data_IF_483239829060
#
_entry.id   IF_483239829060
#
_cell.length_a   1.000
_cell.length_b   1.000
_cell.length_c   1.000
_cell.angle_alpha   90.00
_cell.angle_beta   90.00
_cell.angle_gamma   90.00
#
_symmetry.space_group_name_H-M   'P 1'
#
loop_
_entity.id
_entity.type
_entity.pdbx_description
1 polymer ?
#
# COMPACT_ATOMS: atom_id res chain seq x y z
N UNK A 1 -0.76 -18.52 -2.38
CA UNK A 1 0.06 -18.11 -1.31
C UNK A 1 -1.61 -17.76 -0.07
N UNK A 2 -1.58 -18.46 0.61
CA UNK A 2 -2.76 -18.09 1.69
C UNK A 2 -2.26 -17.38 2.73
N UNK A 3 -2.94 -16.52 3.13
CA UNK A 3 -2.30 -15.59 4.10
C UNK A 3 -2.26 -16.04 5.08
N UNK A 4 -1.48 -17.25 5.97
CA UNK A 4 -1.23 -17.22 6.89
C UNK A 4 -0.59 -17.04 7.57
N UNK A 5 -1.25 -16.44 9.14
CA UNK A 5 -1.25 -15.28 10.25
C UNK A 5 0.36 -15.29 9.86
N UNK A 6 1.05 -14.40 9.83
CA UNK A 6 2.28 -14.47 9.92
C UNK A 6 2.86 -14.37 11.36
N UNK A 7 3.35 -14.68 12.31
CA UNK A 7 3.90 -14.61 13.52
C UNK A 7 4.72 -13.35 13.71
N UNK A 8 3.81 -12.50 14.18
CA UNK A 8 3.86 -10.91 14.69
C UNK A 8 5.54 -11.80 15.48
N UNK A 9 5.94 -12.59 16.12
CA UNK A 9 6.80 -13.08 17.18
C UNK A 9 7.94 -12.33 16.78
N UNK A 10 8.53 -13.13 15.44
CA UNK A 10 10.00 -12.69 14.52
C UNK A 10 10.30 -11.67 14.62
N UNK A 11 11.35 -11.43 15.72
CA UNK A 11 12.10 -10.45 16.15
C UNK A 11 12.24 -9.31 14.36
N UNK A 12 12.84 -10.30 13.61
CA UNK A 12 13.48 -9.38 12.39
C UNK A 12 11.86 -9.05 11.42
N UNK A 13 10.70 -9.61 11.73
CA UNK A 13 9.82 -8.69 11.69
C UNK A 13 9.29 -7.15 11.70
N UNK A 14 9.66 -7.27 13.39
CA UNK A 14 9.50 -6.31 14.05
C UNK A 14 10.43 -4.84 14.20
N UNK A 15 11.76 -5.05 13.92
CA UNK A 15 12.82 -4.23 13.43
C UNK A 15 13.00 -3.49 11.71
N UNK A 16 12.16 -4.27 11.37
CA UNK A 16 11.45 -3.76 9.82
C UNK A 16 10.28 -2.67 9.78
N UNK A 17 9.46 -2.81 11.01
CA UNK A 17 7.75 -1.98 11.12
C UNK A 17 8.45 -0.52 11.66
N UNK A 18 9.88 -0.49 12.48
CA UNK A 18 10.13 0.60 13.23
C UNK A 18 11.00 1.62 12.84
N UNK A 19 11.11 1.40 11.30
CA UNK A 19 11.79 2.36 10.29
C UNK A 19 10.70 3.04 9.68
N UNK A 20 10.72 4.34 9.66
CA UNK A 20 9.94 5.21 8.54
C UNK A 20 10.74 4.65 7.44
N UNK A 21 9.53 4.70 6.65
CA UNK A 21 9.75 4.38 4.99
C UNK A 21 9.96 6.48 5.12
N UNK A 22 11.32 6.44 4.88
CA UNK A 22 11.35 7.96 3.95
C UNK A 22 11.02 7.68 2.22
N UNK A 23 9.78 8.11 2.48
CA UNK A 23 9.03 8.12 1.37
C UNK A 23 9.97 9.22 0.29
N UNK A 24 10.69 9.77 0.05
CA UNK A 24 10.98 11.58 -0.58
C UNK A 24 12.13 10.33 -1.10
N UNK A 25 13.49 9.90 -0.13
CA UNK A 25 14.64 8.59 -0.34
C UNK A 25 13.68 7.85 -1.67
N UNK A 26 12.92 6.93 -1.41
CA UNK A 26 11.99 5.99 -2.07
C UNK A 26 11.83 6.51 -3.46
N UNK A 27 11.03 7.89 -3.59
CA UNK A 27 10.63 8.39 -4.71
C UNK A 27 12.06 8.63 -5.52
N UNK A 28 12.95 9.47 -5.15
CA UNK A 28 14.28 9.54 -5.63
C UNK A 28 14.79 8.47 -6.05
N UNK A 29 14.63 7.53 -5.91
CA UNK A 29 15.59 6.06 -6.22
C UNK A 29 14.83 5.77 -7.35
N UNK A 30 13.10 5.78 -7.33
CA UNK A 30 12.46 5.06 -8.32
C UNK A 30 12.37 5.95 -9.58
N UNK A 31 12.25 7.13 -9.55
CA UNK A 31 12.10 8.37 -10.16
C UNK A 31 13.82 8.03 -11.32
N UNK A 32 14.28 7.70 -10.68
CA UNK A 32 15.71 7.81 -11.40
C UNK A 32 16.54 6.38 -12.13
N UNK A 33 15.46 5.33 -11.62
CA UNK A 33 15.74 4.17 -11.74
C UNK A 33 15.24 3.38 -13.32
N UNK A 34 15.52 2.50 -13.94
CA UNK A 34 15.19 1.75 -15.27
C UNK A 34 14.64 0.73 -15.40
N UNK A 35 13.92 0.18 -16.37
CA UNK A 35 13.92 -1.48 -16.13
C UNK A 35 15.36 -2.17 -16.78
N UNK A 36 15.05 -3.53 -15.47
CA UNK A 36 15.97 -4.52 -15.66
C UNK A 36 17.28 -3.78 -14.71
N UNK A 37 17.66 -2.80 -14.56
CA UNK A 37 18.60 -2.33 -13.50
C UNK A 37 19.16 -3.35 -12.69
N UNK A 38 20.42 -3.90 -12.80
CA UNK A 38 21.19 -4.99 -12.08
C UNK A 38 21.22 -4.52 -10.78
N UNK A 39 21.68 -5.54 -9.41
CA UNK A 39 21.39 -4.52 -7.72
C UNK A 39 22.85 -3.96 -7.51
N UNK A 40 23.88 -4.15 -9.22
CA UNK A 40 24.64 -2.76 -8.45
C UNK A 40 25.16 -1.96 -9.19
N UNK A 41 23.80 -1.52 -10.14
CA UNK A 41 23.34 -0.31 -10.81
C UNK A 41 22.44 0.34 -10.10
N UNK A 42 21.41 -0.51 -9.03
CA UNK A 42 20.64 0.31 -8.27
C UNK A 42 21.54 0.47 -6.81
N UNK A 43 22.53 0.11 -6.61
CA UNK A 43 23.48 0.73 -5.37
C UNK A 43 24.47 2.17 -5.94
N UNK A 44 24.76 2.26 -6.92
CA UNK A 44 25.56 2.74 -7.25
C UNK A 44 24.34 4.49 -7.31
N UNK A 45 23.63 3.67 -8.09
CA UNK A 45 22.33 4.98 -8.27
C UNK A 45 22.21 5.43 -6.59
N UNK A 46 22.32 4.93 -5.51
CA UNK A 46 21.60 4.74 -4.05
C UNK A 46 23.10 5.82 -3.70
N UNK A 47 24.22 5.36 -3.67
CA UNK A 47 25.04 5.67 -3.26
C UNK A 47 25.11 7.21 -3.90
N UNK A 48 24.82 7.53 -5.15
CA UNK A 48 24.93 8.80 -5.99
C UNK A 48 24.12 9.80 -5.24
N UNK A 49 22.56 8.95 -5.18
CA UNK A 49 21.68 10.34 -4.93
C UNK A 49 21.17 10.42 -3.72
N UNK A 50 21.81 9.31 -2.71
CA UNK A 50 21.38 9.51 -1.37
C UNK A 50 22.44 9.00 -0.33
N UNK A 51 23.90 10.19 -0.80
CA UNK A 51 25.08 10.12 0.16
C UNK A 51 24.87 10.19 1.56
N UNK A 52 23.86 11.03 2.20
CA UNK A 52 23.31 11.54 3.53
C UNK A 52 23.08 9.99 4.02
N UNK A 53 22.30 8.84 3.20
CA UNK A 53 21.64 7.55 3.90
C UNK A 53 22.75 6.88 3.89
N UNK A 54 22.92 6.22 5.18
CA UNK A 54 24.26 5.33 5.53
C UNK A 54 23.88 4.01 4.65
N UNK A 55 25.05 3.02 4.63
CA UNK A 55 24.75 2.20 3.80
C UNK A 55 23.90 1.03 4.03
N UNK A 56 23.14 0.60 5.31
CA UNK A 56 22.50 -0.23 5.68
C UNK A 56 21.35 0.47 5.41
N UNK A 57 21.03 1.77 5.36
CA UNK A 57 19.65 2.23 4.88
C UNK A 57 19.36 2.29 3.52
N UNK A 58 20.47 2.40 2.44
CA UNK A 58 20.52 2.50 1.07
C UNK A 58 20.02 0.99 0.79
N UNK A 59 20.52 0.17 1.18
CA UNK A 59 20.35 -1.12 0.87
C UNK A 59 18.70 -1.73 1.37
N UNK A 60 18.39 -1.16 2.62
CA UNK A 60 16.94 -1.23 2.82
C UNK A 60 15.83 -0.79 1.79
N UNK A 61 16.48 0.58 1.08
CA UNK A 61 15.28 1.35 0.41
C UNK A 61 15.38 0.41 -0.95
N UNK A 62 16.69 0.40 -1.14
CA UNK A 62 16.60 -0.77 -2.92
C UNK A 62 15.94 -2.02 -2.19
N UNK A 63 16.19 -2.56 -1.55
CA UNK A 63 15.40 -3.88 -1.48
C UNK A 63 13.27 -3.32 -1.35
N UNK A 64 13.10 -2.72 -0.65
CA UNK A 64 11.84 -1.96 -0.77
C UNK A 64 11.49 -1.58 -1.95
N UNK A 65 12.46 -0.88 -3.07
CA UNK A 65 11.42 -0.49 -4.29
C UNK A 65 12.03 -1.33 -5.23
N UNK A 66 13.15 -1.79 -5.47
CA UNK A 66 13.60 -3.25 -6.72
C UNK A 66 12.68 -4.29 -6.27
N UNK A 67 12.37 -4.46 -7.36
CA UNK A 67 11.68 -6.02 -7.80
C UNK A 67 11.87 -5.99 -8.95
N UNK A 68 12.54 -7.86 -8.84
CA UNK A 68 12.94 -8.89 -9.55
C UNK A 68 11.72 -9.29 -10.85
N UNK A 69 10.67 -9.11 -10.68
CA UNK A 69 9.23 -9.42 -11.10
C UNK A 69 8.95 -9.09 -12.36
N UNK A 70 8.21 -9.83 -13.54
CA UNK A 70 7.63 -9.00 -14.54
C UNK A 70 6.61 -7.83 -14.29
N UNK A 71 5.94 -7.71 -13.45
CA UNK A 71 5.29 -6.94 -13.01
C UNK A 71 6.07 -5.43 -12.97
N UNK A 72 7.66 -5.74 -12.39
CA UNK A 72 8.33 -4.51 -12.23
C UNK A 72 8.54 -3.64 -13.55
N UNK A 73 8.64 -3.79 -14.53
CA UNK A 73 8.12 -2.70 -15.90
C UNK A 73 7.00 -2.21 -16.04
N UNK A 74 6.24 -2.77 -15.22
CA UNK A 74 4.79 -2.29 -16.02
C UNK A 74 4.77 -0.96 -14.76
N UNK A 75 5.17 -1.46 -13.72
CA UNK A 75 4.83 -1.02 -12.10
C UNK A 75 5.82 0.91 -12.53
N UNK A 76 7.10 0.48 -12.67
CA UNK A 76 7.89 1.58 -13.19
C UNK A 76 7.67 2.66 -14.15
N UNK A 77 6.83 2.09 -15.42
CA UNK A 77 6.80 3.01 -16.35
C UNK A 77 5.15 4.07 -15.90
N UNK A 78 4.27 3.04 -14.85
CA UNK A 78 3.43 4.02 -14.02
C UNK A 78 3.34 4.98 -13.42
N UNK A 79 4.67 4.65 -12.46
CA UNK A 79 5.29 5.43 -11.44
C UNK A 79 5.93 6.79 -12.21
N UNK A 80 6.66 6.50 -13.10
CA UNK A 80 7.69 7.86 -13.79
C UNK A 80 6.42 8.61 -14.60
N UNK A 81 6.02 8.36 -15.16
CA UNK A 81 4.47 8.63 -16.08
C UNK A 81 3.68 8.98 -15.26
N UNK A 82 3.37 8.83 -14.03
CA UNK A 82 2.90 9.06 -13.03
C UNK A 82 3.07 10.35 -11.79
N UNK A 83 1.71 11.37 -11.91
CA UNK A 83 1.56 12.50 -10.80
C UNK A 83 1.80 12.16 -9.47
N UNK A 84 2.59 12.51 -8.64
CA UNK A 84 2.90 12.93 -6.58
C UNK A 84 1.97 11.55 -6.65
N UNK A 85 0.65 11.74 -6.59
CA UNK A 85 -0.59 11.10 -5.85
C UNK A 85 -0.29 9.83 -6.68
N UNK A 86 -0.39 9.02 -7.63
CA UNK A 86 -0.37 7.73 -8.53
C UNK A 86 0.67 6.93 -7.68
N UNK A 87 2.27 7.93 -8.20
CA UNK A 87 3.09 7.48 -7.33
C UNK A 87 3.36 6.75 -5.75
N UNK A 88 2.67 8.15 -5.09
CA UNK A 88 2.58 7.26 -4.31
C UNK A 88 1.48 5.92 -3.37
N UNK A 89 0.77 5.99 -4.04
CA UNK A 89 -0.31 5.16 -4.03
C UNK A 89 0.29 3.69 -4.89
N UNK A 90 1.04 3.60 -5.91
CA UNK A 90 1.88 2.75 -6.16
C UNK A 90 3.10 2.13 -5.39
N UNK A 91 3.59 3.38 -4.98
CA UNK A 91 4.68 2.94 -3.94
C UNK A 91 3.98 1.95 -2.17
N UNK A 92 3.06 2.46 -2.06
CA UNK A 92 1.77 1.65 -0.59
C UNK A 92 2.09 0.34 -1.34
N UNK A 93 1.55 0.37 -2.61
CA UNK A 93 0.25 -1.07 -2.76
C UNK A 93 1.80 -1.41 -3.35
N UNK A 94 2.68 -1.37 -3.62
CA UNK A 94 3.73 -2.36 -3.59
C UNK A 94 4.26 -3.16 -1.93
N UNK A 95 4.70 -1.88 -1.22
CA UNK A 95 5.26 -1.88 0.03
C UNK A 95 4.27 -2.69 0.95
N UNK A 96 3.41 -2.77 0.76
CA UNK A 96 2.45 -3.09 1.96
C UNK A 96 1.63 -4.48 1.89
N UNK A 97 2.28 -4.86 0.62
CA UNK A 97 2.05 -6.43 0.54
C UNK A 97 2.89 -7.35 1.78
N UNK A 98 3.91 -6.77 1.81
CA UNK A 98 5.02 -7.14 2.99
C UNK A 98 4.74 -6.44 4.62
N UNK A 99 3.56 -5.80 5.01
CA UNK A 99 3.73 -5.11 6.06
C UNK A 99 2.17 -5.40 6.66
N UNK A 100 2.26 -6.29 7.82
CA UNK A 100 1.26 -6.91 7.92
C UNK A 100 0.52 -6.10 9.29
N UNK A 101 1.44 -4.97 10.12
CA UNK A 101 0.67 -4.28 10.98
C UNK A 101 0.00 -3.58 10.43
N UNK A 102 0.61 -2.67 9.17
CA UNK A 102 -0.74 -1.93 8.90
C UNK A 102 -1.89 -2.34 8.34
N UNK A 103 -1.85 -3.35 7.48
CA UNK A 103 -3.22 -4.41 7.01
C UNK A 103 -3.89 -4.55 8.13
N UNK A 104 -3.48 -4.92 9.50
CA UNK A 104 -4.15 -4.90 10.59
C UNK A 104 -4.77 -3.87 11.26
N UNK A 105 -4.22 -2.57 11.12
CA UNK A 105 -4.69 -1.57 11.16
C UNK A 105 -5.54 -0.84 10.49
N UNK A 106 -5.65 -1.23 9.33
CA UNK A 106 -6.94 -0.96 8.30
C UNK A 106 -8.00 -1.87 8.76
N UNK A 107 -8.25 -3.25 9.00
CA UNK A 107 -8.96 -4.34 9.22
C UNK A 107 -9.70 -4.29 10.63
N UNK A 108 -8.31 -4.04 11.53
CA UNK A 108 -9.22 -3.66 13.39
C UNK A 108 -9.56 -2.42 13.43
N UNK A 109 -9.05 -1.12 12.64
CA UNK A 109 -9.57 -0.03 13.34
C UNK A 109 -10.13 0.88 11.90
N UNK A 110 -9.45 0.84 11.05
CA UNK A 110 -10.22 1.45 9.92
C UNK A 110 -11.22 1.13 9.47
N UNK A 111 -11.61 0.08 8.80
CA UNK A 111 -12.27 -0.37 8.11
C UNK A 111 -14.10 -0.82 8.80
N UNK A 112 -13.45 -1.39 10.23
CA UNK A 112 -14.74 -0.59 11.17
C UNK A 112 -15.35 0.95 11.21
N UNK A 113 -14.39 1.14 11.43
CA UNK A 113 -14.46 3.09 11.60
C UNK A 113 -15.04 3.42 10.62
N UNK A 114 -14.73 2.94 9.35
CA UNK A 114 -15.87 3.77 7.96
C UNK A 114 -16.97 3.19 7.93
N UNK A 115 -17.02 1.51 8.80
CA UNK A 115 -18.48 1.11 8.58
C UNK A 115 -19.75 1.88 9.60
N UNK A 116 -19.21 2.29 10.44
CA UNK A 116 -20.12 2.91 11.49
C UNK A 116 -20.31 4.32 11.04
N UNK A 117 -19.28 4.93 9.83
CA UNK A 117 -19.56 6.32 9.85
C UNK A 117 -20.46 6.29 8.51
N UNK A 118 -20.14 4.83 7.63
CA UNK A 118 -21.23 5.00 6.66
C UNK A 118 -22.93 4.45 6.64
N UNK A 119 -22.51 4.58 8.29
CA UNK A 119 -24.56 3.82 8.57
C UNK A 119 -25.26 5.03 8.09
N UNK A 120 -26.76 5.00 8.14
CA UNK A 120 -27.25 6.01 7.49
C UNK A 120 -27.99 6.95 8.68
N UNK A 121 -27.74 6.77 9.99
CA UNK A 121 -27.30 7.68 10.70
C UNK A 121 -25.90 7.63 11.95
N UNK A 122 -25.35 8.00 10.90
CA UNK A 122 -23.96 7.22 12.46
C UNK A 122 -23.25 8.46 13.15
N UNK A 123 -23.50 7.81 14.94
CA UNK A 123 -23.17 8.95 15.40
C UNK A 123 -22.06 10.28 15.38
N UNK A 124 -21.90 10.93 16.05
CA UNK A 124 -20.78 12.17 15.74
C UNK A 124 -19.57 11.87 15.26
N UNK A 125 -19.23 11.37 15.95
CA UNK A 125 -17.90 11.07 15.84
C UNK A 125 -17.27 9.22 15.66
N UNK A 126 -18.10 8.73 14.64
CA UNK A 126 -18.25 7.47 14.16
C UNK A 126 -17.02 7.04 13.44
N UNK A 127 -16.25 8.32 12.55
CA UNK A 127 -15.07 8.08 12.24
C UNK A 127 -13.82 8.59 12.73
N UNK A 128 -13.91 8.79 14.08
CA UNK A 128 -12.60 9.01 15.04
C UNK A 128 -12.25 7.63 15.59
N UNK A 129 -10.81 7.69 15.29
CA UNK A 129 -9.98 6.61 16.23
C UNK A 129 -9.37 7.55 17.13
N UNK A 130 -9.99 6.79 18.70
CA UNK A 130 -9.18 7.35 20.11
C UNK A 130 -7.74 7.37 19.87
N UNK A 131 -7.37 8.33 20.55
CA UNK A 131 -5.52 7.63 20.88
C UNK A 131 -5.16 6.76 22.11
N UNK A 132 -6.20 6.36 22.58
CA UNK A 132 -6.12 5.10 23.42
C UNK A 132 -6.46 4.04 22.78
N UNK A 133 -7.16 3.78 21.94
CA UNK A 133 -7.75 2.65 21.19
C UNK A 133 -6.33 2.51 20.04
N UNK A 134 -5.71 3.67 19.50
CA UNK A 134 -4.26 2.98 18.65
C UNK A 134 -3.31 3.02 19.47
N UNK A 135 -3.13 3.46 20.94
CA UNK A 135 -2.00 3.16 21.80
C UNK A 135 -2.32 0.90 22.13
N UNK A 136 -3.92 0.91 22.85
CA UNK A 136 -3.80 -0.19 22.65
C UNK A 136 -3.44 -1.53 21.28
N UNK A 137 -4.03 -0.57 19.96
CA UNK A 137 -3.22 -1.95 19.02
C UNK A 137 -1.92 -1.75 18.97
N UNK A 138 -1.48 -0.74 19.08
CA UNK A 138 0.32 -0.67 18.92
C UNK A 138 0.97 -1.71 20.04
N UNK A 139 0.18 -1.77 21.28
CA UNK A 139 1.03 -2.72 22.72
C UNK A 139 0.73 -3.89 22.48
N UNK A 140 -0.77 -4.38 21.46
CA UNK A 140 -1.10 -5.65 21.28
C UNK A 140 -0.25 -6.31 20.39
N UNK A 141 0.41 -5.16 19.46
CA UNK A 141 1.27 -5.85 18.40
C UNK A 141 2.65 -5.98 18.36
N UNK A 142 3.08 -5.18 19.58
CA UNK A 142 4.73 -4.99 20.37
C UNK A 142 5.02 -5.75 21.34
N UNK A 143 6.23 -6.22 21.50
CA UNK A 143 6.33 -6.99 22.87
C UNK A 143 6.14 -6.22 24.08
N UNK A 144 6.26 -7.06 25.05
CA UNK A 144 6.24 -6.79 26.45
C UNK A 144 6.80 -5.08 26.88
N UNK A 145 8.53 -5.38 26.26
CA UNK A 145 9.51 -4.91 26.81
C UNK A 145 9.67 -3.56 26.00
N UNK A 146 8.86 -3.27 25.10
CA UNK A 146 9.30 -2.21 23.85
C UNK A 146 9.76 -0.65 24.78
N UNK A 147 10.60 -0.43 24.01
CA UNK A 147 11.21 0.74 24.20
C UNK A 147 10.04 1.78 24.24
N UNK A 148 9.64 3.08 24.74
CA UNK A 148 8.32 3.55 25.10
C UNK A 148 8.33 4.69 23.25
N UNK A 149 10.09 5.10 23.42
CA UNK A 149 10.52 5.41 21.94
C UNK A 149 10.27 4.93 20.94
N UNK A 150 10.37 3.70 20.90
CA UNK A 150 10.41 2.39 19.83
C UNK A 150 8.59 2.34 19.33
N UNK A 151 8.00 2.26 20.61
CA UNK A 151 6.52 2.44 20.60
C UNK A 151 5.55 3.34 19.78
N UNK A 152 6.52 4.47 19.70
CA UNK A 152 5.60 6.06 19.44
C UNK A 152 6.06 6.04 18.04
N UNK A 153 7.43 6.00 17.81
CA UNK A 153 7.87 5.38 16.31
C UNK A 153 7.05 4.59 15.75
N UNK A 154 6.62 3.04 16.06
CA UNK A 154 5.78 2.06 15.74
C UNK A 154 4.30 3.26 14.84
N UNK A 155 3.40 3.39 16.18
CA UNK A 155 2.30 4.33 16.12
C UNK A 155 2.57 5.58 15.05
N UNK A 156 3.39 6.23 15.08
CA UNK A 156 3.49 7.58 13.96
C UNK A 156 3.90 6.66 12.75
N UNK A 157 4.65 5.66 12.87
CA UNK A 157 5.22 5.14 11.23
C UNK A 157 3.72 4.84 10.68
N UNK A 158 2.89 3.81 11.37
CA UNK A 158 1.64 3.20 11.00
C UNK A 158 0.46 3.96 10.44
N UNK A 159 0.46 5.49 11.10
CA UNK A 159 -0.77 6.40 11.32
C UNK A 159 -0.04 7.37 9.61
N UNK A 160 1.12 7.60 9.81
CA UNK A 160 1.88 8.45 8.99
C UNK A 160 1.44 7.17 7.31
N UNK A 161 2.00 5.95 7.48
CA UNK A 161 0.84 5.51 5.93
C UNK A 161 -0.36 5.77 5.98
N UNK A 162 -1.25 5.22 6.64
CA UNK A 162 -2.43 5.48 6.53
C UNK A 162 -2.79 6.90 6.08
N UNK A 163 -2.19 7.39 6.10
CA UNK A 163 -2.65 9.39 5.91
C UNK A 163 -2.04 9.31 4.80
N UNK A 164 -0.80 8.87 4.37
CA UNK A 164 -0.35 8.67 2.93
C UNK A 164 -1.20 8.27 1.87
N UNK A 165 -2.10 6.77 2.17
CA UNK A 165 -2.75 6.79 1.11
C UNK A 165 -3.92 7.25 1.33
N UNK A 166 -4.65 8.20 2.53
CA UNK A 166 -5.46 9.00 2.37
C UNK A 166 -6.26 8.34 2.95
N UNK A 167 -6.34 7.29 3.48
CA UNK A 167 -7.63 6.88 4.34
C UNK A 167 -7.68 7.01 5.77
N UNK A 168 -6.19 8.02 6.10
CA UNK A 168 -6.67 8.78 7.18
C UNK A 168 -5.91 9.96 7.39
N UNK A 169 -6.99 10.96 8.08
CA UNK A 169 -6.90 12.57 8.60
C UNK A 169 -6.05 12.60 9.96
N UNK A 170 -5.05 13.36 9.92
CA UNK A 170 -4.52 13.55 11.23
C UNK A 170 -4.44 15.14 11.76
N UNK A 171 -5.04 15.35 12.41
CA UNK A 171 -5.37 16.57 13.10
C UNK A 171 -5.18 16.68 14.30
N UNK A 172 -5.42 18.34 14.94
CA UNK A 172 -4.99 18.57 16.44
C UNK A 172 -3.47 19.00 16.82
N UNK A 173 -3.26 19.30 18.33
CA UNK A 173 -2.16 19.29 18.57
C UNK A 173 -1.76 18.04 19.05
N UNK A 174 -0.46 18.03 18.08
CA UNK A 174 0.31 16.71 18.84
C UNK A 174 -0.32 15.81 17.56
N UNK A 175 -1.10 16.05 16.42
CA UNK A 175 -2.05 14.37 16.05
C UNK A 175 -2.48 13.76 17.25
N UNK A 176 -3.19 14.42 17.66
CA UNK A 176 -3.65 14.01 18.73
C UNK A 176 -5.20 12.73 18.09
N UNK A 177 -5.92 13.69 17.08
CA UNK A 177 -6.93 13.12 16.32
C UNK A 177 -6.67 12.70 14.93
N UNK A 178 -7.33 11.42 15.15
CA UNK A 178 -7.43 10.47 14.14
C UNK A 178 -8.89 10.85 12.93
N UNK A 179 -9.18 10.89 12.22
CA UNK A 179 -10.74 10.33 11.72
C UNK A 179 -10.34 9.41 10.16
N UNK A 180 -11.08 8.63 10.45
CA UNK A 180 -10.81 7.83 9.10
C UNK A 180 -11.84 8.20 7.81
N UNK A 181 -11.47 8.08 6.31
CA UNK A 181 -11.76 8.71 5.54
C UNK A 181 -12.41 7.77 4.33
N UNK A 182 -12.88 7.60 3.14
CA UNK A 182 -12.49 6.90 1.74
C UNK A 182 -11.87 7.60 1.34
N UNK A 183 -10.69 6.54 1.00
CA UNK A 183 -9.33 7.14 0.30
C UNK A 183 -10.19 7.07 -1.22
N UNK A 184 -9.03 8.45 -2.07
CA UNK A 184 -9.37 8.68 -3.59
C UNK A 184 -7.92 8.06 -4.32
N UNK A 185 -7.32 6.93 -4.15
CA UNK A 185 -6.61 6.56 -5.00
C UNK A 185 -6.30 7.28 -6.23
N UNK A 186 -5.62 7.44 -6.99
CA UNK A 186 -5.35 7.36 -8.51
C UNK A 186 -5.67 6.26 -8.81
N UNK A 187 -6.35 6.42 -9.89
CA UNK A 187 -7.07 5.14 -10.44
C UNK A 187 -6.10 4.29 -11.31
N UNK A 188 -5.12 4.22 -11.74
CA UNK A 188 -4.12 3.25 -12.55
C UNK A 188 -3.23 2.72 -10.98
N UNK A 189 -3.14 3.10 -10.19
CA UNK A 189 -2.47 2.87 -9.07
C UNK A 189 -3.29 1.95 -7.69
N UNK A 190 -4.50 2.36 -8.32
CA UNK A 190 -5.35 0.83 -7.10
C UNK A 190 -5.92 0.04 -8.36
N UNK A 191 -5.99 -0.05 -9.71
CA UNK A 191 -5.63 -0.67 -11.06
C UNK A 191 -4.46 -2.03 -10.89
N UNK A 192 -3.32 -1.49 -10.63
CA UNK A 192 -2.17 -2.23 -10.94
C UNK A 192 -2.07 -2.81 -9.76
N UNK A 193 -2.59 -2.28 -8.07
CA UNK A 193 -2.69 -3.62 -7.13
C UNK A 193 -3.68 -4.80 -7.74
N UNK A 194 -4.85 -4.50 -7.65
CA UNK A 194 -5.53 -5.64 -8.00
C UNK A 194 -5.00 -6.40 -9.38
N UNK A 195 -4.20 -5.54 -10.21
CA UNK A 195 -3.87 -6.54 -11.53
C UNK A 195 -2.73 -7.23 -10.74
N UNK A 196 -1.89 -7.05 -10.02
CA UNK A 196 -0.61 -7.93 -9.63
C UNK A 196 -1.58 -9.05 -8.54
N UNK A 197 -2.56 -8.52 -7.65
CA UNK A 197 -3.60 -9.86 -7.31
C UNK A 197 -3.82 -10.86 -7.82
N UNK A 198 -4.36 -10.24 -9.21
CA UNK A 198 -5.10 -11.30 -10.21
C UNK A 198 -4.15 -12.30 -10.97
N UNK A 199 -2.53 -11.34 -10.74
CA UNK A 199 -1.51 -12.52 -11.26
C UNK A 199 -1.43 -13.47 -10.42
N UNK A 200 -1.69 -14.19 -9.20
CA UNK A 200 -1.32 -14.91 -8.21
C UNK A 200 -3.04 -15.49 -8.10
N UNK A 201 -3.91 -14.89 -7.74
CA UNK A 201 -5.27 -15.51 -7.57
C UNK A 201 -6.14 -15.00 -9.12
N UNK A 202 -6.14 -15.62 -10.45
CA UNK A 202 -6.77 -15.71 -11.72
C UNK A 202 -8.32 -15.64 -11.07
N UNK A 203 -9.02 -15.03 -12.23
CA UNK A 203 -10.82 -15.21 -13.08
C UNK A 203 -11.51 -14.58 -11.37
N UNK A 204 -10.61 -12.98 -10.57
CA UNK A 204 -11.92 -12.69 -9.80
C UNK A 204 -13.31 -11.59 -10.42
N UNK A 205 -14.30 -12.15 -9.69
CA UNK A 205 -15.54 -11.37 -9.92
C UNK A 205 -15.29 -9.67 -9.96
N UNK A 206 -15.67 -8.59 -10.64
CA UNK A 206 -15.85 -7.42 -10.30
C UNK A 206 -16.13 -6.89 -9.19
N UNK A 207 -17.10 -7.70 -8.58
CA UNK A 207 -17.75 -6.90 -7.26
C UNK A 207 -16.22 -7.70 -6.17
N UNK A 208 -15.86 -8.58 -6.24
CA UNK A 208 -14.86 -8.65 -5.41
C UNK A 208 -13.46 -7.77 -5.41
N UNK A 209 -13.25 -7.34 -6.62
CA UNK A 209 -12.00 -6.50 -7.51
C UNK A 209 -12.22 -5.19 -6.29
N UNK A 210 -13.94 -4.82 -6.51
CA UNK A 210 -13.46 -3.03 -5.49
C UNK A 210 -14.17 -3.71 -4.27
N UNK A 211 -14.44 -4.33 -3.89
CA UNK A 211 -14.67 -4.27 -2.22
C UNK A 211 -13.88 -5.51 -1.51
N UNK A 212 -13.16 -6.10 -2.15
CA UNK A 212 -12.21 -7.40 -1.37
C UNK A 212 -10.63 -7.64 -1.43
N UNK A 213 -10.67 -7.10 -2.71
CA UNK A 213 -9.10 -7.06 -3.47
C UNK A 213 -8.24 -6.45 -2.16
N UNK A 214 -7.13 -6.72 -1.95
CA UNK A 214 -5.86 -6.42 -1.69
C UNK A 214 -6.03 -4.35 -2.05
N UNK A 215 -6.30 -3.74 -3.28
CA UNK A 215 -6.34 -2.75 -3.58
C UNK A 215 -7.56 -1.58 -2.81
N UNK A 216 -8.60 -2.37 -2.59
CA UNK A 216 -9.90 -2.29 -1.84
C UNK A 216 -9.80 -2.01 -0.25
N UNK A 217 -8.84 -2.83 0.05
CA UNK A 217 -8.13 -3.03 1.73
C UNK A 217 -7.77 -1.75 1.76
N UNK A 218 -6.45 -1.88 1.11
CA UNK A 218 -5.29 -0.77 1.35
C UNK A 218 -6.03 0.58 1.61
N UNK A 219 -6.47 1.01 0.24
CA UNK A 219 -7.18 2.12 -0.09
C UNK A 219 -8.60 2.33 0.31
N UNK A 220 -9.43 1.76 0.62
CA UNK A 220 -10.84 1.85 1.26
C UNK A 220 -11.70 3.15 0.45
N UNK A 221 -11.59 2.67 -0.90
CA UNK A 221 -12.39 3.81 -1.65
C UNK A 221 -13.84 3.39 -1.79
N UNK A 222 -15.03 4.66 -1.83
CA UNK A 222 -16.68 4.14 -2.23
C UNK A 222 -16.35 3.11 -3.06
N UNK A 223 -17.73 2.37 -3.29
CA UNK A 223 -17.68 1.18 -4.40
C UNK A 223 -17.52 1.96 -5.75
N UNK A 224 -18.80 2.88 -5.88
CA UNK A 224 -18.75 3.42 -7.37
C UNK A 224 -17.00 4.37 -7.71
N UNK A 225 -16.46 4.78 -7.07
CA UNK A 225 -15.12 5.20 -7.03
C UNK A 225 -13.96 3.63 -7.55
N UNK A 226 -14.35 2.93 -6.56
CA UNK A 226 -13.10 1.68 -7.07
C UNK A 226 -14.08 1.41 -8.29
N UNK A 227 -15.01 0.91 -9.16
CA UNK A 227 -15.42 0.45 -10.16
C UNK A 227 -14.73 1.20 -11.47
N UNK A 228 -14.61 2.53 -11.41
CA UNK A 228 -13.95 4.06 -12.04
C UNK A 228 -12.66 3.22 -12.31
N UNK A 229 -12.25 2.97 -11.01
CA UNK A 229 -10.14 2.64 -10.64
C UNK A 229 -10.56 1.48 -12.03
N UNK A 230 -11.49 0.45 -11.69
CA UNK A 230 -11.23 -0.99 -12.62
C UNK A 230 -11.78 -0.32 -14.28
N UNK A 231 -12.12 0.17 -14.35
CA UNK A 231 -12.50 0.97 -15.66
C UNK A 231 -11.13 1.89 -16.13
N UNK A 232 -10.90 2.47 -15.25
CA UNK A 232 -9.28 2.98 -15.96
C UNK A 232 -8.31 1.86 -16.27
N UNK A 233 -8.27 1.25 -15.40
CA UNK A 233 -7.26 -0.32 -15.33
C UNK A 233 -7.74 -1.05 -16.54
N UNK A 234 -8.72 -1.37 -17.08
CA UNK A 234 -8.94 -1.96 -18.66
C UNK A 234 -8.76 -1.01 -19.72
N UNK A 235 -8.85 0.21 -19.42
CA UNK A 235 -8.90 1.53 -20.83
C UNK A 235 -7.12 1.24 -21.21
N UNK A 236 -6.29 1.35 -19.61
CA UNK A 236 -4.84 1.38 -20.03
C UNK A 236 -4.49 0.04 -20.16
N UNK A 237 -5.16 -1.29 -20.35
CA UNK A 237 -4.60 -2.48 -20.20
C UNK A 237 -4.10 -3.16 -19.07
N UNK A 238 -3.94 -2.56 -17.69
CA UNK A 238 -3.28 -3.48 -16.90
C UNK A 238 -4.75 -4.28 -16.20
N UNK A 239 -5.96 -4.16 -16.59
CA UNK A 239 -7.04 -5.22 -16.45
C UNK A 239 -7.57 -5.94 -17.58
N UNK A 240 -8.21 -6.90 -18.12
CA UNK A 240 -9.34 -7.45 -18.80
C UNK A 240 -10.48 -8.14 -18.37
N UNK A 241 -11.29 -7.32 -18.93
CA UNK A 241 -12.53 -8.16 -18.72
C UNK A 241 -13.07 -9.51 -19.60
N UNK A 242 -13.48 -10.24 -19.21
CA UNK A 242 -13.91 -11.64 -19.48
C UNK A 242 -15.31 -12.25 -19.27
N UNK A 243 -15.72 -13.43 -19.80
CA UNK A 243 -17.08 -13.80 -18.85
C UNK A 243 -16.81 -15.49 -19.20
N UNK A 244 -17.24 -16.12 -17.80
CA UNK A 244 -17.40 -17.53 -17.88
C UNK A 244 -18.86 -17.28 -16.96
N UNK A 245 -19.17 -18.28 -17.68
CA UNK A 245 -20.50 -19.05 -17.35
C UNK A 245 -21.52 -17.63 -17.13
N UNK A 246 -21.76 -16.72 -18.07
CA UNK A 246 -22.50 -15.40 -17.79
C UNK A 246 -22.13 -14.32 -16.57
N UNK A 247 -21.08 -14.76 -15.86
CA UNK A 247 -20.63 -13.75 -15.10
C UNK A 247 -19.37 -12.86 -15.60
N UNK A 248 -19.52 -11.70 -15.27
CA UNK A 248 -18.11 -11.05 -15.95
C UNK A 248 -16.81 -11.08 -14.95
N UNK A 249 -15.69 -11.44 -15.61
CA UNK A 249 -14.80 -11.63 -14.23
C UNK A 249 -13.84 -10.83 -14.77
N UNK A 250 -12.54 -10.16 -13.95
CA UNK A 250 -11.21 -10.16 -14.07
C UNK A 250 -9.99 -10.43 -13.98
N UNK A 251 -9.11 -10.36 -14.94
CA UNK A 251 -7.85 -10.95 -14.97
C UNK A 251 -6.59 -10.13 -15.40
N UNK A 252 -5.64 -10.57 -15.04
CA UNK A 252 -4.80 -9.85 -15.46
C UNK A 252 -4.38 -9.36 -16.53
N UNK A 253 -4.01 -7.89 -17.04
CA UNK A 253 -4.41 -7.55 -18.62
C UNK A 253 -2.22 -7.97 -19.20
N UNK A 254 -2.84 -7.59 -20.57
CA UNK A 254 -1.42 -7.82 -21.29
C UNK A 254 -0.17 -6.82 -20.68
N UNK A 255 -0.54 -5.84 -20.26
CA UNK A 255 -0.20 -4.54 -20.00
C UNK A 255 0.99 -5.06 -18.69
N UNK A 256 0.30 -5.78 -17.93
CA UNK A 256 0.96 -6.26 -16.86
C UNK A 256 2.30 -6.99 -17.36
N UNK A 257 1.92 -8.38 -18.24
CA UNK A 257 2.04 -9.16 -18.77
C UNK A 257 3.87 -9.17 -19.26
N UNK A 258 3.90 -7.74 -20.11
CA UNK A 258 4.12 -7.32 -21.53
C UNK A 258 5.96 -6.10 -20.57
N UNK A 259 6.48 -7.33 -19.41
CA UNK A 259 7.81 -6.66 -19.33
C UNK A 259 8.50 -6.84 -20.48
N UNK A 260 9.12 -5.74 -21.39
CA UNK A 260 10.28 -5.88 -22.02
C UNK A 260 10.41 -6.56 -23.05
N UNK A 261 9.66 -5.96 -23.94
CA UNK A 261 10.13 -5.95 -25.26
C UNK A 261 9.70 -4.70 -26.19
N UNK A 262 10.59 -3.58 -25.93
CA UNK A 262 10.30 -2.67 -26.77
C UNK A 262 11.90 -2.47 -27.06
#
# INVERSE_FOLDING_TARGET
>A
MTMEAVDLSDAATLTSWTRTLNEDDALTLVDNAFAGMSIDAWTELADRLLPQAGAARRRELIRMVRDDDVVASAWLRLFQDGNPHRRVGLLYGRLWWNRPLVLRALDELVHPALERADRPLPPYDADLIEPDVWDRFVRAALRPDVPSEAFAKTRSTVRGALRSVGVLEISGNHGRTCRVQHGRPDPLAFAWVVARELIDRPEQSEPWAARKSFAARLFAPRADYAATCLDAGVAAGLLRRGHLMAQSRLYAGPGMLMGGAA
#
